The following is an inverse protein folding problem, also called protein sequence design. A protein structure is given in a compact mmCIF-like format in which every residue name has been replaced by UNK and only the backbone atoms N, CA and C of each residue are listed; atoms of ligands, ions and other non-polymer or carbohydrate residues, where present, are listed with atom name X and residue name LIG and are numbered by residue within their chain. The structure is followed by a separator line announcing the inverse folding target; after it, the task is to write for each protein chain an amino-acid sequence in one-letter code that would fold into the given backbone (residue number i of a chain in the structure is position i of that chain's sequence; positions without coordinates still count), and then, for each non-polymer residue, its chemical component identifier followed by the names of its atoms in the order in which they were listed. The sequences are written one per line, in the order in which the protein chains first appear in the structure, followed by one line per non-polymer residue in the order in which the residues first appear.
data_IF_770037034760
#
_entry.id   IF_770037034760
#
_cell.length_a   1.000
_cell.length_b   1.000
_cell.length_c   1.000
_cell.angle_alpha   90.00
_cell.angle_beta   90.00
_cell.angle_gamma   90.00
#
_symmetry.space_group_name_H-M   'P 1'
#
loop_
_entity.id
_entity.type
_entity.pdbx_description
1 polymer ?
#
# COMPACT_ATOMS: atom_id res chain seq x y z
N UNK A 1 5.61 -9.44 -11.05
CA UNK A 1 5.25 -8.23 -10.68
C UNK A 1 4.82 -8.07 -8.92
N UNK A 2 5.21 -7.31 -8.49
CA UNK A 2 4.65 -7.44 -7.05
C UNK A 2 3.00 -6.61 -6.28
N UNK A 3 2.25 -7.40 -5.86
CA UNK A 3 0.93 -6.75 -5.76
C UNK A 3 0.48 -5.95 -4.59
N UNK A 4 0.49 -5.02 -4.42
CA UNK A 4 -0.37 -4.25 -3.06
C UNK A 4 -1.71 -3.52 -3.10
N UNK A 5 -2.03 -4.23 -2.39
CA UNK A 5 -3.53 -4.14 -2.09
C UNK A 5 -4.09 -2.62 -1.72
N UNK A 6 -5.07 -1.96 -2.38
CA UNK A 6 -5.25 -0.35 -1.59
C UNK A 6 -6.70 -0.76 -1.69
N UNK A 7 -7.15 0.52 -0.73
CA UNK A 7 -8.86 0.87 -0.48
C UNK A 7 -8.96 2.03 -0.62
N UNK A 8 -9.66 2.25 -1.88
CA UNK A 8 -10.45 3.72 -2.00
C UNK A 8 -8.99 4.71 -1.91
N UNK A 9 -7.59 4.19 -2.39
CA UNK A 9 -6.66 5.21 -2.21
C UNK A 9 -5.47 4.43 -3.22
N UNK A 10 -5.86 4.10 -4.27
CA UNK A 10 -4.61 3.59 -5.44
C UNK A 10 -4.29 4.73 -6.12
N UNK A 11 -5.07 6.13 -6.31
CA UNK A 11 -4.62 7.23 -6.53
C UNK A 11 -3.07 7.89 -5.97
N UNK A 12 -3.48 7.74 -4.49
CA UNK A 12 -2.58 8.44 -3.88
C UNK A 12 -1.64 7.61 -4.20
N UNK A 13 -1.61 6.32 -3.42
CA UNK A 13 -0.69 5.47 -3.36
C UNK A 13 0.35 4.90 -4.80
N UNK A 14 -0.36 5.38 -6.20
CA UNK A 14 0.39 5.54 -7.23
C UNK A 14 0.89 6.75 -7.07
N UNK A 15 0.85 8.05 -6.70
CA UNK A 15 1.67 9.24 -6.66
C UNK A 15 3.06 8.77 -5.82
N UNK A 16 2.82 8.28 -4.30
CA UNK A 16 3.77 7.99 -3.29
C UNK A 16 4.75 6.82 -4.29
N UNK A 17 4.32 6.17 -4.87
CA UNK A 17 5.31 4.62 -5.80
C UNK A 17 5.98 5.39 -6.96
N UNK A 18 5.54 6.68 -7.72
CA UNK A 18 6.03 6.93 -8.75
C UNK A 18 6.92 8.47 -7.86
N UNK A 19 6.96 9.06 -6.80
CA UNK A 19 7.62 9.87 -6.16
C UNK A 19 8.53 9.31 -5.50
N UNK A 20 8.71 7.79 -4.74
CA UNK A 20 9.48 7.35 -4.53
C UNK A 20 11.04 6.54 -5.60
N UNK A 21 9.73 6.19 -7.07
CA UNK A 21 10.96 5.80 -7.88
C UNK A 21 11.64 6.85 -8.54
N UNK A 22 11.01 7.84 -8.49
CA UNK A 22 11.63 9.34 -9.27
C UNK A 22 12.98 9.87 -8.36
N UNK A 23 12.87 9.52 -6.84
CA UNK A 23 13.66 9.85 -5.45
C UNK A 23 14.94 8.98 -5.92
N UNK A 24 14.48 7.61 -6.01
CA UNK A 24 15.50 7.01 -6.33
C UNK A 24 16.44 6.82 -7.55
N UNK A 25 15.61 7.51 -8.10
CA UNK A 25 16.66 7.63 -9.88
C UNK A 25 17.48 8.75 -9.15
N UNK A 26 17.38 9.59 -8.60
CA UNK A 26 17.76 11.08 -8.49
C UNK A 26 19.77 10.70 -8.58
N UNK A 27 20.54 11.38 -8.86
CA UNK A 27 21.68 11.61 -8.69
C UNK A 27 21.89 11.87 -6.99
N UNK A 28 21.47 12.85 -6.57
CA UNK A 28 21.62 13.20 -5.10
C UNK A 28 21.07 12.13 -4.43
N UNK A 29 20.52 10.88 -4.71
CA UNK A 29 20.06 10.27 -3.74
C UNK A 29 21.07 8.83 -3.41
N UNK A 30 21.81 8.83 -5.22
CA UNK A 30 22.78 7.66 -4.98
C UNK A 30 24.11 8.45 -4.66
N UNK A 31 24.15 10.05 -4.10
CA UNK A 31 25.30 10.30 -3.72
C UNK A 31 25.23 10.23 -2.12
N UNK A 32 24.35 10.36 -1.46
CA UNK A 32 23.91 10.16 -0.26
C UNK A 32 23.81 9.10 0.20
N UNK A 33 23.75 8.17 -0.47
CA UNK A 33 24.07 6.74 -0.18
C UNK A 33 25.09 6.12 -0.50
N UNK A 34 26.04 6.66 -1.50
CA UNK A 34 27.52 6.44 -1.61
C UNK A 34 28.40 7.02 0.02
N UNK A 35 28.04 8.64 0.14
CA UNK A 35 28.87 9.27 1.28
C UNK A 35 28.03 8.32 2.38
N UNK A 36 27.06 7.66 2.75
CA UNK A 36 26.75 7.13 4.23
C UNK A 36 27.79 5.49 3.97
N UNK A 37 28.06 5.06 2.70
CA UNK A 37 28.59 3.73 2.48
C UNK A 37 30.11 4.35 2.53
N UNK A 38 30.88 5.36 2.29
CA UNK A 38 32.11 5.84 3.08
C UNK A 38 32.24 6.57 4.08
N UNK A 39 31.08 6.97 4.88
CA UNK A 39 31.79 6.73 6.06
C UNK A 39 31.62 5.79 7.33
N UNK A 40 31.01 4.86 6.67
CA UNK A 40 30.64 3.44 7.06
C UNK A 40 31.81 3.11 6.91
N UNK A 41 32.74 2.79 5.76
CA UNK A 41 34.22 2.01 5.54
C UNK A 41 35.10 2.63 6.28
N UNK A 42 35.06 3.98 6.46
CA UNK A 42 35.89 4.67 7.39
C UNK A 42 35.90 4.40 8.89
N UNK A 43 34.84 3.95 9.30
CA UNK A 43 34.31 3.41 10.60
C UNK A 43 34.50 1.98 11.09
N UNK A 44 34.33 1.27 10.00
CA UNK A 44 35.04 0.01 10.34
C UNK A 44 36.39 -0.49 9.79
N UNK A 45 36.75 0.73 9.25
CA UNK A 45 38.30 0.17 9.23
C UNK A 45 39.43 0.93 10.30
N UNK A 46 38.58 1.87 10.96
CA UNK A 46 39.01 2.57 12.69
C UNK A 46 39.01 1.65 13.57
N UNK A 47 37.80 0.55 13.59
CA UNK A 47 37.23 -0.26 14.31
C UNK A 47 37.80 -1.48 14.26
N UNK A 48 38.84 -1.87 12.86
CA UNK A 48 39.68 -2.71 12.61
C UNK A 48 40.95 -2.52 12.96
N UNK A 49 41.25 -1.07 12.98
CA UNK A 49 42.59 -0.72 13.44
C UNK A 49 43.00 -1.05 15.13
N UNK A 50 42.11 -0.48 15.30
CA UNK A 50 41.31 -0.95 17.32
C UNK A 50 41.35 -2.74 17.56
N UNK A 51 40.93 -3.42 16.63
CA UNK A 51 40.48 -4.77 17.29
C UNK A 51 40.77 -5.88 16.15
N UNK A 52 41.84 -6.09 15.31
CA UNK A 52 41.75 -6.70 14.12
C UNK A 52 41.27 -8.14 13.94
N UNK A 53 41.48 -8.92 15.14
CA UNK A 53 41.24 -9.91 15.24
C UNK A 53 39.85 -10.54 15.66
N UNK A 54 38.58 -9.22 15.50
CA UNK A 54 37.41 -9.61 15.61
C UNK A 54 36.41 -9.67 14.22
N UNK A 55 37.53 -9.36 13.16
CA UNK A 55 37.11 -9.47 11.86
C UNK A 55 35.78 -7.88 11.56
N UNK A 56 35.71 -7.04 12.10
CA UNK A 56 35.24 -6.30 12.44
C UNK A 56 34.98 -5.73 10.90
N UNK A 57 35.89 -5.31 10.20
CA UNK A 57 36.03 -4.45 8.97
C UNK A 57 35.10 -5.40 8.24
N UNK A 58 35.64 -7.12 8.40
CA UNK A 58 34.73 -8.08 7.11
C UNK A 58 33.34 -8.09 7.50
N UNK A 59 33.25 -8.28 8.56
CA UNK A 59 31.43 -8.20 8.88
C UNK A 59 30.59 -7.11 8.68
N UNK A 60 31.22 -5.96 9.22
CA UNK A 60 30.60 -4.99 8.63
C UNK A 60 30.60 -4.74 7.01
N UNK A 61 31.64 -4.54 5.88
CA UNK A 61 31.39 -4.86 4.41
C UNK A 61 30.64 -5.80 4.32
N UNK A 62 30.14 -6.80 4.53
CA UNK A 62 29.36 -8.29 4.04
C UNK A 62 28.03 -7.72 4.67
N UNK A 63 27.52 -6.81 5.93
CA UNK A 63 26.47 -6.44 5.63
C UNK A 63 26.05 -5.59 5.71
N UNK A 64 26.63 -4.72 5.09
CA UNK A 64 26.14 -3.70 3.88
C UNK A 64 26.40 -3.95 2.27
N UNK A 65 27.01 -4.76 1.79
CA UNK A 65 27.00 -5.34 0.65
C UNK A 65 25.47 -6.04 0.29
N UNK A 66 25.37 -6.81 1.81
CA UNK A 66 24.16 -7.60 1.84
C UNK A 66 23.22 -7.11 1.56
N UNK A 67 23.08 -6.01 2.83
CA UNK A 67 21.64 -4.66 2.78
C UNK A 67 21.63 -4.29 1.33
N UNK A 68 22.20 -3.46 0.53
CA UNK A 68 22.71 -2.83 -0.14
C UNK A 68 22.04 -3.71 -1.58
N UNK A 69 22.76 -4.63 -1.38
CA UNK A 69 22.41 -6.03 -2.72
C UNK A 69 20.81 -6.38 -2.53
N UNK A 70 20.41 -6.53 -1.56
CA UNK A 70 18.92 -6.89 -1.42
C UNK A 70 18.28 -5.69 -1.53
N UNK A 71 18.09 -4.99 -0.44
CA UNK A 71 17.03 -4.05 -0.14
C UNK A 71 17.17 -2.41 -0.91
N UNK A 72 18.37 -1.99 -1.17
CA UNK A 72 18.60 -0.79 -1.50
C UNK A 72 18.81 -0.71 -3.15
N UNK A 73 19.47 -1.61 -3.46
CA UNK A 73 19.98 -1.54 -5.00
C UNK A 73 18.70 -2.04 -5.97
N UNK A 74 18.32 -3.20 -6.18
CA UNK A 74 17.17 -4.02 -6.72
C UNK A 74 15.90 -2.87 -6.73
N UNK A 75 15.57 -3.24 -8.38
CA UNK A 75 14.19 -2.28 -8.57
C UNK A 75 12.92 -3.04 -8.77
N UNK A 76 11.83 -2.88 -8.51
CA UNK A 76 11.04 -4.00 -8.83
C UNK A 76 9.61 -3.10 -9.20
N UNK A 77 8.93 -3.80 -9.85
CA UNK A 77 7.25 -3.06 -10.64
C UNK A 77 6.20 -3.40 -9.76
N UNK A 78 5.47 -2.74 -8.90
CA UNK A 78 4.47 -2.74 -8.40
C UNK A 78 3.00 -2.57 -9.29
N UNK A 79 2.08 -3.61 -9.10
CA UNK A 79 0.89 -3.46 -9.55
C UNK A 79 0.16 -3.06 -7.85
N UNK A 80 -0.72 -1.65 -8.33
CA UNK A 80 -2.04 -1.45 -7.32
C UNK A 80 -2.93 -1.98 -7.61
N UNK A 81 -3.27 -2.84 -6.83
CA UNK A 81 -4.64 -3.41 -6.88
C UNK A 81 -6.04 -2.84 -5.90
N UNK A 82 -6.90 -1.99 -6.41
CA UNK A 82 -7.91 -1.73 -5.35
C UNK A 82 -9.13 -2.65 -5.64
N UNK A 83 -9.24 -2.86 -4.46
CA UNK A 83 -10.33 -4.25 -4.19
C UNK A 83 -11.30 -3.55 -4.08
N UNK A 84 -11.66 -2.05 -4.13
CA UNK A 84 -12.94 -1.42 -3.93
C UNK A 84 -13.76 -1.31 -5.46
N UNK A 85 -12.60 -1.78 -5.97
CA UNK A 85 -13.70 -1.38 -7.73
C UNK A 85 -13.57 -0.15 -8.56
N UNK A 86 -12.97 0.66 -7.71
CA UNK A 86 -12.89 2.42 -7.53
C UNK A 86 -11.88 2.76 -8.55
N UNK A 87 -11.16 1.86 -9.03
CA UNK A 87 -9.51 2.32 -10.08
C UNK A 87 -9.40 0.75 -10.80
N UNK A 88 -9.05 1.03 -12.13
CA UNK A 88 -8.02 0.28 -12.86
C UNK A 88 -6.83 -0.05 -11.93
N UNK A 89 -6.54 -1.20 -12.05
CA UNK A 89 -4.85 -1.92 -11.53
C UNK A 89 -3.76 -0.52 -12.36
N UNK A 90 -2.97 -0.16 -10.85
CA UNK A 90 -1.98 0.78 -11.68
C UNK A 90 -0.79 0.22 -11.56
N UNK A 91 0.11 0.64 -12.04
CA UNK A 91 1.53 0.01 -12.16
C UNK A 91 2.64 1.04 -12.06
N UNK A 92 3.62 0.81 -11.44
CA UNK A 92 4.24 1.80 -10.96
C UNK A 92 5.85 0.89 -11.45
N UNK A 93 6.59 1.58 -12.56
CA UNK A 93 8.09 0.74 -12.50
C UNK A 93 9.02 1.36 -11.93
N UNK A 94 10.34 0.42 -11.69
CA UNK A 94 11.70 1.06 -10.65
C UNK A 94 11.68 1.54 -9.55
N UNK A 95 10.21 1.42 -9.07
CA UNK A 95 10.27 1.29 -7.45
C UNK A 95 11.37 0.51 -6.60
N UNK A 96 12.06 1.38 -5.20
CA UNK A 96 12.80 0.32 -4.93
C UNK A 96 12.01 -0.44 -4.10
N UNK A 97 13.26 -2.04 -4.03
CA UNK A 97 12.65 -3.28 -3.71
C UNK A 97 12.25 -3.51 -2.44
N UNK A 98 13.10 -2.39 -1.38
CA UNK A 98 12.77 -2.32 0.04
C UNK A 98 11.14 -2.16 0.10
N UNK A 99 11.05 -1.01 -0.45
CA UNK A 99 9.55 -0.08 -0.16
C UNK A 99 8.21 -1.40 -0.71
N UNK A 100 9.16 -1.79 -1.87
CA UNK A 100 8.09 -2.60 -2.71
C UNK A 100 7.58 -4.33 -1.37
N UNK A 101 8.90 -4.73 -1.13
CA UNK A 101 8.66 -5.88 -0.14
C UNK A 101 7.76 -5.39 1.11
N UNK A 102 8.07 -4.47 1.51
CA UNK A 102 7.37 -4.37 3.25
C UNK A 102 6.14 -3.79 2.72
N UNK A 103 5.55 -3.05 1.39
CA UNK A 103 4.51 -3.01 0.97
C UNK A 103 3.35 -3.90 0.48
N UNK A 104 4.03 -4.67 -0.08
CA UNK A 104 2.93 -6.08 -0.44
C UNK A 104 2.91 -6.99 0.62
N UNK A 105 4.43 -7.13 1.77
CA UNK A 105 3.97 -8.05 2.61
C UNK A 105 3.10 -7.08 3.89
N UNK A 106 2.97 -5.90 3.99
CA UNK A 106 1.83 -5.58 4.87
C UNK A 106 0.57 -5.47 4.49
N UNK A 107 0.11 -5.37 3.01
CA UNK A 107 -0.85 -5.04 2.47
C UNK A 107 -1.57 -6.43 2.46
N UNK A 108 -1.12 -7.38 1.84
CA UNK A 108 -1.37 -8.82 1.82
C UNK A 108 -1.54 -9.34 3.22
N UNK A 109 -1.00 -9.02 4.32
CA UNK A 109 -1.33 -9.16 5.92
C UNK A 109 -2.56 -8.88 6.38
N UNK A 110 -2.81 -7.35 5.82
CA UNK A 110 -3.79 -6.65 6.05
C UNK A 110 -5.24 -6.85 5.21
N UNK A 111 -4.88 -7.42 4.16
CA UNK A 111 -5.91 -7.92 3.17
C UNK A 111 -6.41 -9.43 3.44
N UNK A 112 -5.34 -9.94 3.91
CA UNK A 112 -6.13 -11.42 4.74
C UNK A 112 -6.71 -11.29 5.87
N UNK A 113 -6.33 -10.25 6.80
CA UNK A 113 -7.24 -10.52 7.95
C UNK A 113 -8.33 -9.37 8.03
N UNK A 114 -8.08 -9.14 7.25
CA UNK A 114 -9.69 -7.77 7.03
C UNK A 114 -10.73 -9.64 6.24
N UNK A 115 -10.21 -9.78 5.31
CA UNK A 115 -11.22 -10.96 4.69
C UNK A 115 -11.66 -12.36 5.94
N UNK A 116 -10.12 -12.76 7.01
CA UNK A 116 -10.86 -13.52 7.91
C UNK A 116 -11.57 -12.86 8.88
N UNK A 117 -11.71 -11.64 9.01
CA UNK A 117 -12.62 -10.81 9.60
C UNK A 117 -14.12 -11.15 9.14
N UNK A 118 -13.87 -10.85 8.00
CA UNK A 118 -15.16 -10.45 7.19
C UNK A 118 -15.84 -12.01 7.26
N UNK A 119 -15.40 -12.64 7.19
CA UNK A 119 -15.97 -14.35 6.97
C UNK A 119 -16.18 -14.84 8.27
N UNK A 120 -15.49 -14.76 9.68
CA UNK A 120 -16.25 -14.62 11.00
C UNK A 120 -17.59 -14.06 10.75
N UNK A 121 -17.72 -12.66 10.69
CA UNK A 121 -18.46 -11.88 11.05
C UNK A 121 -19.82 -12.21 10.37
N UNK A 122 -19.86 -12.78 8.75
CA UNK A 122 -20.75 -13.59 8.40
C UNK A 122 -21.24 -14.90 8.76
N UNK A 123 -20.54 -15.59 9.57
CA UNK A 123 -20.79 -16.95 10.07
C UNK A 123 -21.44 -17.24 11.68
N UNK A 124 -21.77 -15.40 12.28
CA UNK A 124 -22.51 -15.42 13.28
C UNK A 124 -23.96 -15.56 13.06
N UNK A 125 -24.61 -16.03 13.75
CA UNK A 125 -25.89 -16.12 13.79
C UNK A 125 -26.47 -14.78 14.78
N UNK A 126 -27.40 -14.23 14.31
CA UNK A 126 -28.22 -12.80 14.84
C UNK A 126 -28.08 -12.04 14.40
N UNK A 127 -28.14 -10.97 15.02
CA UNK A 127 -28.09 -9.17 14.09
C UNK A 127 -26.94 -8.53 14.12
N UNK A 128 -25.92 -9.34 14.21
CA UNK A 128 -24.17 -8.85 14.06
C UNK A 128 -23.72 -9.33 13.39
N UNK A 129 -24.35 -10.61 12.18
CA UNK A 129 -24.18 -10.95 11.17
C UNK A 129 -24.05 -9.85 10.64
N UNK A 130 -22.41 -10.10 9.69
CA UNK A 130 -22.20 -8.91 7.99
C UNK A 130 -23.03 -9.32 6.62
N UNK A 131 -23.98 -8.89 6.36
CA UNK A 131 -24.55 -9.38 4.72
C UNK A 131 -22.67 -9.06 3.78
N UNK A 132 -22.73 -10.40 3.32
CA UNK A 132 -21.46 -10.39 1.84
C UNK A 132 -21.33 -8.46 0.96
N UNK A 133 -22.59 -8.44 0.83
CA UNK A 133 -22.62 -7.15 0.26
C UNK A 133 -22.42 -6.05 0.72
N UNK A 134 -21.95 -5.85 1.91
CA UNK A 134 -21.44 -4.36 3.26
C UNK A 134 -19.88 -4.89 3.32
N UNK A 135 -19.64 -6.06 3.00
CA UNK A 135 -17.88 -5.97 2.82
C UNK A 135 -17.13 -5.09 3.22
N UNK A 136 -16.42 -4.37 4.17
CA UNK A 136 -15.33 -3.27 3.88
C UNK A 136 -14.71 -3.82 2.76
N UNK A 137 -13.82 -4.99 2.38
CA UNK A 137 -12.96 -5.36 1.14
C UNK A 137 -13.17 -4.66 -0.05
N UNK A 138 -15.08 -4.40 0.01
CA UNK A 138 -15.53 -4.41 -1.32
C UNK A 138 -16.10 -3.26 -1.43
N UNK A 139 -16.43 -2.12 -0.25
CA UNK A 139 -17.25 -1.14 -0.18
C UNK A 139 -15.87 0.15 0.46
N UNK A 140 -15.25 -0.06 1.03
CA UNK A 140 -14.30 0.59 1.88
C UNK A 140 -14.69 1.62 2.78
N UNK A 141 -13.50 2.48 3.42
CA UNK A 141 -14.10 3.55 4.57
C UNK A 141 -15.12 4.29 3.60
N UNK A 142 -15.19 5.02 2.56
CA UNK A 142 -16.44 5.69 2.39
C UNK A 142 -17.46 5.44 1.73
N UNK A 143 -18.18 4.58 2.30
CA UNK A 143 -19.11 3.55 2.00
C UNK A 143 -20.04 4.82 1.77
N UNK A 144 -20.70 4.93 2.82
CA UNK A 144 -21.48 5.52 3.58
C UNK A 144 -21.44 7.04 3.18
N UNK A 145 -20.80 7.79 2.54
CA UNK A 145 -20.42 8.85 1.82
C UNK A 145 -20.74 8.74 1.06
N UNK A 146 -20.34 7.65 0.18
CA UNK A 146 -20.71 7.40 -1.34
C UNK A 146 -22.19 7.22 -1.35
N UNK A 147 -22.67 6.25 -0.50
CA UNK A 147 -24.42 5.97 -0.35
C UNK A 147 -25.18 7.45 -0.23
N UNK A 148 -24.85 7.94 0.47
CA UNK A 148 -25.79 9.24 0.84
C UNK A 148 -25.63 10.47 -0.37
N UNK A 149 -24.20 10.21 -1.03
CA UNK A 149 -24.12 11.47 -2.05
C UNK A 149 -24.42 10.16 -3.38
N UNK A 150 -24.67 9.31 -3.50
CA UNK A 150 -25.32 8.34 -4.60
C UNK A 150 -26.94 8.36 -4.67
N UNK A 151 -27.60 8.33 -3.13
CA UNK A 151 -29.19 8.72 -3.23
C UNK A 151 -29.37 9.74 -3.34
N UNK A 152 -28.66 11.10 -2.82
CA UNK A 152 -28.65 12.46 -3.57
C UNK A 152 -28.87 12.98 -4.57
N UNK A 153 -28.35 12.43 -6.00
CA UNK A 153 -28.27 11.77 -6.71
C UNK A 153 -29.22 11.48 -7.86
N UNK A 154 -29.64 10.41 -7.52
CA UNK A 154 -31.22 9.54 -7.81
C UNK A 154 -32.03 10.55 -8.56
N UNK A 155 -32.22 11.07 -9.80
CA UNK A 155 -32.99 11.58 -10.46
C UNK A 155 -34.18 10.92 -11.04
N UNK A 156 -35.38 10.37 -11.17
CA UNK A 156 -36.19 9.64 -11.29
C UNK A 156 -37.14 10.57 -12.75
N UNK A 157 -36.76 10.04 -13.96
CA UNK A 157 -36.96 10.46 -15.27
C UNK A 157 -38.32 10.94 -15.31
N UNK A 158 -39.23 9.55 -14.62
CA UNK A 158 -40.65 9.68 -14.84
C UNK A 158 -41.42 10.85 -13.85
N UNK A 159 -42.06 11.55 -14.55
CA UNK A 159 -42.78 12.67 -13.61
C UNK A 159 -43.53 12.17 -12.96
N UNK A 160 -44.24 11.26 -13.09
CA UNK A 160 -45.49 10.42 -12.47
C UNK A 160 -44.38 9.81 -11.37
N UNK A 161 -44.09 9.01 -11.67
CA UNK A 161 -42.98 8.14 -10.53
C UNK A 161 -42.43 8.89 -9.52
N UNK A 162 -42.07 9.94 -9.78
CA UNK A 162 -41.69 11.36 -8.59
C UNK A 162 -42.20 11.88 -7.94
N UNK A 163 -43.82 12.16 -8.56
CA UNK A 163 -44.68 12.58 -7.66
C UNK A 163 -45.38 11.53 -6.93
N UNK A 164 -45.15 10.53 -7.17
CA UNK A 164 -45.70 9.48 -6.00
C UNK A 164 -44.84 9.08 -5.07
N UNK A 165 -43.76 8.65 -5.62
CA UNK A 165 -42.62 8.81 -4.00
C UNK A 165 -42.34 9.79 -3.52
N UNK A 166 -42.42 11.15 -3.93
CA UNK A 166 -42.87 12.05 -3.06
C UNK A 166 -43.80 12.27 -1.94
N UNK A 167 -45.01 11.77 -2.36
CA UNK A 167 -45.84 11.55 -1.53
C UNK A 167 -46.23 10.40 -0.28
N UNK A 168 -44.85 9.57 -1.44
CA UNK A 168 -44.81 8.19 -0.34
C UNK A 168 -43.87 8.95 1.28
N UNK A 169 -42.75 9.44 0.62
CA UNK A 169 -41.97 9.52 1.87
C UNK A 169 -42.51 10.96 2.76
N UNK A 170 -43.34 11.37 2.36
CA UNK A 170 -44.05 12.89 2.91
C UNK A 170 -45.10 12.15 4.72
N UNK A 171 -45.67 10.65 4.02
CA UNK A 171 -46.79 9.89 4.77
C UNK A 171 -46.05 9.03 5.27
#
# INVERSE_FOLDING_TARGET
MWEIYAYQNADSLFGVFNAAAAIHASGDYMSAVAAVAFCGFVAALIAYAFAPEKLQGWKWLGTVLLVFSILILPRATVGIVDKTGGAPVKVVANVPFGMVMLGSITSTIGHTLTGLFETAFQTIPGPGALPSELTYEKNGLMFGNRLIRSTSKVTFQDPNFRTDLINFIHN
#
